data_IF_132270254260
#
_entry.id   IF_132270254260
#
_cell.length_a   1.000
_cell.length_b   1.000
_cell.length_c   1.000
_cell.angle_alpha   90.00
_cell.angle_beta   90.00
_cell.angle_gamma   90.00
#
_symmetry.space_group_name_H-M   'P 1'
#
loop_
_entity.id
_entity.type
_entity.pdbx_description
1 polymer ?
#
# COMPACT_ATOMS: atom_id res chain seq x y z
N UNK A 1 14.09 15.26 -13.43
CA UNK A 1 13.75 14.06 -12.39
C UNK A 1 15.02 13.53 -12.04
N UNK A 2 14.75 12.85 -10.53
CA UNK A 2 16.02 11.07 -10.35
C UNK A 2 15.95 10.23 -11.04
N UNK A 3 17.33 9.88 -11.40
CA UNK A 3 17.42 8.80 -12.43
C UNK A 3 17.60 7.26 -11.52
N UNK A 4 16.87 7.38 -11.09
CA UNK A 4 16.47 5.52 -10.51
C UNK A 4 16.94 4.82 -11.11
N UNK A 5 17.47 3.64 -10.67
CA UNK A 5 17.93 2.09 -11.05
C UNK A 5 17.15 1.38 -10.96
N UNK A 6 17.14 0.33 -11.77
CA UNK A 6 16.66 -1.29 -11.18
C UNK A 6 16.65 -1.59 -10.36
N UNK A 7 17.48 -1.77 -9.46
CA UNK A 7 17.55 -1.92 -7.83
C UNK A 7 16.92 -0.85 -6.76
N UNK A 8 16.50 0.73 -7.21
CA UNK A 8 15.89 1.30 -6.58
C UNK A 8 14.22 0.84 -6.52
N UNK A 9 13.97 0.31 -7.96
CA UNK A 9 12.56 0.02 -7.84
C UNK A 9 12.21 -1.31 -7.58
N UNK A 10 13.28 -2.46 -8.23
CA UNK A 10 13.11 -3.60 -6.72
C UNK A 10 13.11 -3.18 -5.36
N UNK A 11 13.84 -2.26 -4.68
CA UNK A 11 13.52 -2.06 -3.45
C UNK A 11 12.48 -1.55 -2.80
N UNK A 12 11.82 -0.46 -3.85
CA UNK A 12 11.04 0.24 -3.33
C UNK A 12 9.37 -0.62 -3.73
N UNK A 13 9.12 -1.51 -4.64
CA UNK A 13 8.43 -2.71 -4.85
C UNK A 13 8.28 -3.40 -3.82
N UNK A 14 9.37 -4.01 -2.97
CA UNK A 14 9.19 -4.80 -1.94
C UNK A 14 8.95 -4.13 -0.50
N UNK A 15 9.05 -2.79 -0.49
CA UNK A 15 9.13 -1.94 0.69
C UNK A 15 7.54 -1.43 0.83
N UNK A 16 6.76 -1.34 -0.33
CA UNK A 16 5.71 -0.85 -0.74
C UNK A 16 4.67 -1.77 -0.57
N UNK A 17 5.13 -3.42 -1.31
CA UNK A 17 4.20 -4.37 -0.53
C UNK A 17 4.31 -4.82 0.13
N UNK A 18 5.34 -4.81 1.53
CA UNK A 18 4.91 -4.77 2.82
C UNK A 18 4.17 -4.06 3.62
N UNK A 19 4.45 -2.66 3.06
CA UNK A 19 3.53 -1.61 3.52
C UNK A 19 1.74 -1.69 2.84
N UNK A 20 1.91 -2.14 1.70
CA UNK A 20 0.50 -2.39 1.70
C UNK A 20 -0.44 -3.49 2.64
N UNK A 21 0.61 -4.69 2.50
CA UNK A 21 0.03 -5.74 3.94
C UNK A 21 -0.25 -5.43 5.24
N UNK A 22 0.79 -4.51 5.45
CA UNK A 22 0.17 -4.02 6.45
C UNK A 22 -0.47 -3.31 7.22
N UNK A 23 -0.91 -2.35 6.05
CA UNK A 23 -2.45 -1.50 6.57
C UNK A 23 -3.24 -2.47 6.12
N UNK A 24 -3.15 -3.77 5.32
CA UNK A 24 -4.41 -4.82 5.19
C UNK A 24 -5.11 -4.93 6.37
N UNK A 25 -3.53 -5.80 7.22
CA UNK A 25 -4.42 -6.20 8.65
C UNK A 25 -4.93 -5.46 9.38
N UNK A 26 -4.08 -3.89 9.60
CA UNK A 26 -4.73 -2.79 10.16
C UNK A 26 -6.36 -2.79 10.36
N UNK A 27 -6.47 -2.56 8.93
CA UNK A 27 -8.28 -2.66 8.26
C UNK A 27 -8.89 -3.82 9.25
N UNK A 28 -8.34 -4.48 9.19
CA UNK A 28 -9.22 -6.15 9.66
C UNK A 28 -9.14 -5.84 10.97
N UNK A 29 -8.01 -5.32 12.09
CA UNK A 29 -8.49 -4.91 13.41
C UNK A 29 -9.22 -3.51 13.41
N UNK A 30 -9.16 -2.44 12.54
CA UNK A 30 -10.53 -1.24 12.63
C UNK A 30 -11.56 -1.71 12.87
N UNK A 31 -12.01 -3.02 11.53
CA UNK A 31 -13.43 -3.28 11.60
C UNK A 31 -13.90 -3.83 12.70
N UNK A 32 -12.40 -4.54 13.26
CA UNK A 32 -13.48 -5.78 14.78
C UNK A 32 -13.41 -5.00 15.52
N UNK A 33 -12.58 -3.67 16.18
CA UNK A 33 -12.98 -2.34 16.78
C UNK A 33 -14.42 -1.69 16.91
N UNK A 34 -14.76 -1.61 15.46
CA UNK A 34 -15.94 -1.23 14.82
C UNK A 34 -17.36 -1.50 14.67
N UNK A 35 -16.74 -3.13 15.07
CA UNK A 35 -17.98 -4.00 15.15
C UNK A 35 -18.09 -4.20 16.75
N UNK A 36 -17.00 -4.22 17.55
CA UNK A 36 -17.43 -4.03 19.03
C UNK A 36 -17.87 -2.48 19.37
N UNK A 37 -18.66 -1.62 18.91
CA UNK A 37 -18.94 -0.40 19.11
C UNK A 37 -18.28 0.45 19.29
N UNK A 38 -17.02 0.64 18.97
CA UNK A 38 -15.88 1.72 18.69
C UNK A 38 -16.06 2.72 17.25
N UNK A 39 -16.32 3.59 17.13
CA UNK A 39 -16.28 4.65 16.06
C UNK A 39 -15.13 4.65 15.27
N UNK A 40 -14.44 3.61 14.98
CA UNK A 40 -13.51 3.65 13.54
C UNK A 40 -13.80 3.69 12.30
N UNK A 41 -15.25 4.63 11.78
CA UNK A 41 -15.02 4.81 10.30
C UNK A 41 -14.65 5.35 9.34
N UNK A 42 -13.67 6.44 9.87
CA UNK A 42 -13.04 7.26 9.52
C UNK A 42 -12.00 6.80 9.54
N UNK A 43 -10.67 5.82 9.97
CA UNK A 43 -10.01 5.05 10.10
C UNK A 43 -10.34 4.22 9.12
N UNK A 44 -11.18 3.79 9.24
CA UNK A 44 -11.03 2.56 7.92
C UNK A 44 -11.32 3.11 6.60
N UNK A 45 -12.27 4.01 6.13
CA UNK A 45 -12.04 4.95 4.91
C UNK A 45 -10.52 4.94 4.60
N UNK A 46 -10.24 6.04 5.22
CA UNK A 46 -8.56 6.36 5.28
C UNK A 46 -7.76 5.22 4.54
N UNK A 47 -7.83 4.29 5.65
CA UNK A 47 -6.75 3.12 5.53
C UNK A 47 -7.51 2.54 3.64
N UNK A 48 -8.38 2.36 3.58
CA UNK A 48 -8.77 1.35 2.59
C UNK A 48 -8.56 2.88 0.98
N UNK A 49 -8.25 3.77 1.42
CA UNK A 49 -7.69 4.80 0.41
C UNK A 49 -6.27 4.58 0.54
N UNK A 50 -5.66 4.79 1.29
CA UNK A 50 -3.84 4.06 1.34
C UNK A 50 -3.62 2.99 0.60
N UNK A 51 -4.60 1.44 1.00
CA UNK A 51 -4.72 0.47 -0.05
C UNK A 51 -4.88 0.88 -1.37
N UNK A 52 -5.88 1.71 -2.03
CA UNK A 52 -6.15 1.76 -3.60
C UNK A 52 -4.67 2.64 -3.78
N UNK A 53 -4.18 3.93 -2.85
CA UNK A 53 -2.89 4.68 -3.54
C UNK A 53 -1.33 3.52 -3.46
N UNK A 54 -1.51 2.77 -2.56
CA UNK A 54 -0.33 2.14 -2.92
C UNK A 54 -0.43 1.09 -3.90
N UNK A 55 -1.58 0.17 -4.09
CA UNK A 55 -1.93 -0.61 -5.28
C UNK A 55 -1.26 0.30 -6.21
N UNK A 56 -2.08 1.45 -6.38
CA UNK A 56 -1.46 1.72 -7.87
C UNK A 56 -0.05 2.13 -8.19
N UNK A 57 0.51 2.93 -7.18
CA UNK A 57 1.61 2.56 -7.12
C UNK A 57 2.66 1.74 -7.13
N UNK A 58 2.34 0.09 -6.29
CA UNK A 58 2.82 -0.67 -6.84
C UNK A 58 2.57 -1.26 -8.31
N UNK A 59 1.47 -1.06 -9.03
CA UNK A 59 1.26 -1.49 -10.63
C UNK A 59 2.02 -0.60 -11.56
N UNK A 60 2.43 0.79 -10.91
CA UNK A 60 3.33 1.86 -11.84
C UNK A 60 4.93 1.28 -11.57
N UNK A 61 5.70 1.10 -10.51
CA UNK A 61 6.30 0.41 -10.29
C UNK A 61 6.73 -0.97 -11.02
N UNK A 62 5.84 -1.81 -11.36
CA UNK A 62 6.05 -2.88 -11.90
C UNK A 62 6.36 -2.47 -13.51
N UNK A 63 5.44 -2.19 -13.72
CA UNK A 63 5.52 -1.20 -14.97
C UNK A 63 6.61 -0.69 -16.18
N UNK A 64 7.41 0.00 -14.54
CA UNK A 64 8.74 0.25 -14.99
C UNK A 64 9.40 -0.46 -14.53
N UNK A 65 9.60 -1.48 -14.37
CA UNK A 65 10.69 -2.36 -14.05
C UNK A 65 10.64 -3.15 -15.33
N UNK A 66 9.28 -3.52 -16.02
CA UNK A 66 9.26 -4.31 -16.84
C UNK A 66 10.02 -3.62 -18.07
N UNK A 67 9.45 -2.22 -18.13
CA UNK A 67 10.30 -1.34 -19.44
C UNK A 67 11.63 -1.25 -19.40
N UNK A 68 12.38 -2.20 -18.09
CA UNK A 68 14.13 -1.54 -17.51
C UNK A 68 14.67 -3.26 -17.91
N UNK A 69 13.75 -4.12 -18.06
CA UNK A 69 14.09 -5.26 -18.26
C UNK A 69 13.34 -5.87 -20.07
#
# INVERSE_FOLDING_TARGET
MENYQLEDYLAAKKSLASTLHKIEQAIISLEEKQSAGRNMKAQITLSKERVKALRLSLALIEREITRMT
#
